data_IF_659644836745
#
_entry.id   IF_659644836745
#
_cell.length_a   1.000
_cell.length_b   1.000
_cell.length_c   1.000
_cell.angle_alpha   90.00
_cell.angle_beta   90.00
_cell.angle_gamma   90.00
#
_symmetry.space_group_name_H-M   'P 1'
#
loop_
_entity.id
_entity.type
_entity.pdbx_description
1 polymer ?
#
# COMPACT_ATOMS: atom_id res chain seq x y z
N UNK A 1 1.44 17.05 16.70
CA UNK A 1 0.62 16.14 16.37
C UNK A 1 -0.74 16.08 15.25
N UNK A 2 -0.67 15.28 14.14
CA UNK A 2 -1.71 15.65 13.60
C UNK A 2 -2.86 15.89 14.35
N UNK A 3 -3.79 16.06 13.79
CA UNK A 3 -5.35 16.76 14.78
C UNK A 3 -6.57 15.66 14.25
N UNK A 4 -6.59 15.20 15.77
CA UNK A 4 -7.79 14.28 15.61
C UNK A 4 -8.54 13.25 14.74
N UNK A 5 -7.26 12.52 14.48
CA UNK A 5 -8.14 11.70 13.57
C UNK A 5 -9.14 10.14 14.14
N UNK A 6 -9.79 10.37 14.24
CA UNK A 6 -10.56 9.23 14.95
C UNK A 6 -10.53 7.74 14.48
N UNK A 7 -10.27 6.56 15.29
CA UNK A 7 -9.83 5.75 14.95
C UNK A 7 -11.09 4.79 15.13
N UNK A 8 -11.36 4.00 14.28
CA UNK A 8 -12.21 3.18 14.07
C UNK A 8 -11.61 1.92 14.28
N UNK A 9 -12.54 0.68 15.81
CA UNK A 9 -12.24 0.19 16.51
C UNK A 9 -12.51 -1.31 16.01
N UNK A 10 -14.22 -0.88 15.59
CA UNK A 10 -15.14 -2.33 15.02
C UNK A 10 -16.08 -1.52 14.09
N UNK A 11 -16.17 -3.19 13.37
CA UNK A 11 -16.46 -2.83 11.81
C UNK A 11 -18.03 -1.58 12.17
N UNK A 12 -18.46 -0.78 11.58
CA UNK A 12 -19.41 0.04 11.43
C UNK A 12 -20.47 -0.29 9.77
N UNK A 13 -21.80 -0.29 10.32
CA UNK A 13 -22.09 -0.25 8.83
C UNK A 13 -21.87 1.18 7.80
N UNK A 14 -21.77 0.81 6.53
CA UNK A 14 -21.60 1.80 5.64
C UNK A 14 -22.35 2.93 5.58
N UNK A 15 -23.73 3.12 5.66
CA UNK A 15 -24.16 4.01 5.79
C UNK A 15 -23.62 5.23 7.11
N UNK A 16 -23.78 4.71 8.38
CA UNK A 16 -22.66 5.55 9.48
C UNK A 16 -21.63 5.81 8.96
N UNK A 17 -20.90 5.17 8.03
CA UNK A 17 -19.51 5.35 7.47
C UNK A 17 -19.54 6.60 6.41
N UNK A 18 -20.21 5.58 5.84
CA UNK A 18 -20.34 7.21 4.62
C UNK A 18 -20.78 8.80 5.49
N UNK A 19 -22.09 8.85 5.92
CA UNK A 19 -22.51 9.91 6.80
C UNK A 19 -21.62 10.47 7.43
N UNK A 20 -20.85 10.01 8.34
CA UNK A 20 -20.16 10.50 9.29
C UNK A 20 -18.39 10.89 8.92
N UNK A 21 -17.69 10.46 7.54
CA UNK A 21 -16.49 10.42 7.30
C UNK A 21 -16.80 11.06 5.96
N UNK A 22 -17.34 10.43 5.16
CA UNK A 22 -17.27 10.31 3.94
C UNK A 22 -18.03 11.45 2.99
N UNK A 23 -19.10 11.78 3.68
CA UNK A 23 -19.70 13.36 3.23
C UNK A 23 -18.92 14.39 3.79
N UNK A 24 -18.83 14.40 5.00
CA UNK A 24 -17.92 16.13 5.18
C UNK A 24 -16.22 15.42 4.78
N UNK A 25 -15.95 14.50 4.55
CA UNK A 25 -14.89 14.66 3.88
C UNK A 25 -13.40 14.44 5.10
N UNK A 26 -13.98 13.86 5.97
CA UNK A 26 -13.43 14.16 7.26
C UNK A 26 -12.34 12.69 7.36
N UNK A 27 -11.34 12.73 7.75
CA UNK A 27 -10.07 11.64 7.55
C UNK A 27 -10.14 10.25 8.47
N UNK A 28 -10.61 9.08 8.89
CA UNK A 28 -10.74 8.49 9.75
C UNK A 28 -9.68 7.12 9.56
N UNK A 29 -9.06 6.61 10.68
CA UNK A 29 -7.99 5.25 10.11
C UNK A 29 -8.59 4.44 11.17
N UNK A 30 -9.12 3.21 10.38
CA UNK A 30 -9.06 1.89 10.55
C UNK A 30 -8.11 1.38 11.67
N UNK A 31 -8.48 0.41 13.06
CA UNK A 31 -7.54 -0.02 13.83
C UNK A 31 -7.22 -1.18 12.71
N UNK A 32 -5.86 -1.53 13.33
CA UNK A 32 -5.29 -2.89 13.08
C UNK A 32 -6.04 -4.35 13.35
N UNK A 33 -7.50 -3.92 13.89
CA UNK A 33 -8.39 -5.14 14.10
C UNK A 33 -8.82 -5.48 12.43
N UNK A 34 -9.23 -5.28 11.82
CA UNK A 34 -9.68 -4.87 10.62
C UNK A 34 -8.72 -5.84 9.39
N UNK A 35 -7.68 -5.72 10.03
CA UNK A 35 -6.61 -6.13 9.16
C UNK A 35 -5.91 -8.01 9.63
N UNK A 36 -5.87 -8.16 10.83
CA UNK A 36 -4.95 -8.75 11.87
C UNK A 36 -5.17 -10.21 11.12
N UNK A 37 -6.39 -11.05 10.39
CA UNK A 37 -6.52 -12.17 9.86
C UNK A 37 -5.54 -12.17 8.62
N UNK A 38 -5.12 -10.96 7.72
CA UNK A 38 -4.60 -11.06 6.89
C UNK A 38 -3.31 -11.75 6.93
N UNK A 39 -3.10 -12.43 6.08
CA UNK A 39 -1.96 -13.43 5.37
C UNK A 39 -0.79 -12.47 5.54
N UNK A 40 -0.89 -11.72 4.43
CA UNK A 40 0.55 -10.67 4.97
C UNK A 40 1.13 -10.34 6.30
N UNK A 41 0.07 -9.99 7.55
CA UNK A 41 0.50 -9.53 8.62
C UNK A 41 1.28 -10.92 9.39
N UNK A 42 0.75 -12.42 8.46
CA UNK A 42 1.54 -13.78 9.35
C UNK A 42 2.07 -13.79 8.52
N UNK A 43 2.64 -13.78 7.08
CA UNK A 43 3.86 -14.49 6.43
C UNK A 43 4.75 -13.47 6.37
N UNK A 44 4.23 -12.17 6.12
CA UNK A 44 5.45 -11.22 6.13
C UNK A 44 6.37 -10.32 6.63
N UNK A 45 5.81 -10.82 8.07
CA UNK A 45 6.31 -10.29 9.69
C UNK A 45 7.21 -11.19 10.27
N UNK A 46 7.84 -10.98 10.54
CA UNK A 46 9.03 -12.15 11.52
C UNK A 46 8.32 -11.99 13.04
N UNK A 47 8.59 -12.66 13.90
CA UNK A 47 7.98 -12.72 15.45
C UNK A 47 8.28 -10.99 15.95
N UNK A 48 9.06 -10.94 15.79
CA UNK A 48 9.51 -9.51 16.30
C UNK A 48 9.18 -8.25 15.50
N UNK A 49 8.49 -8.54 14.58
CA UNK A 49 7.64 -7.40 13.75
C UNK A 49 8.09 -6.89 12.83
N UNK A 50 9.45 -7.71 12.70
CA UNK A 50 9.65 -6.84 11.32
C UNK A 50 9.28 -7.54 10.22
N UNK A 51 9.61 -7.15 8.68
CA UNK A 51 9.43 -7.29 7.53
C UNK A 51 10.14 -8.40 7.14
N UNK A 52 9.44 -9.37 6.63
CA UNK A 52 10.29 -11.55 6.80
C UNK A 52 10.87 -11.13 4.99
N UNK A 53 12.09 -10.72 5.19
CA UNK A 53 12.83 -10.14 3.58
C UNK A 53 13.07 -11.57 3.07
N UNK A 54 12.98 -12.87 3.63
CA UNK A 54 13.57 -13.95 3.34
C UNK A 54 11.99 -14.50 2.13
N UNK A 55 10.86 -14.27 3.04
CA UNK A 55 9.43 -14.82 2.81
C UNK A 55 9.09 -13.80 1.47
N UNK A 56 9.16 -12.77 0.95
CA UNK A 56 9.22 -11.49 0.31
C UNK A 56 10.01 -11.59 -1.21
N UNK A 57 11.55 -12.19 -0.81
CA UNK A 57 12.06 -12.36 -1.56
C UNK A 57 12.09 -13.26 -2.65
N UNK A 58 11.60 -14.84 -1.81
CA UNK A 58 10.90 -15.43 -1.83
C UNK A 58 9.47 -15.77 -3.53
N UNK A 59 8.59 -14.87 -2.75
CA UNK A 59 7.47 -14.59 -3.28
C UNK A 59 7.85 -13.42 -5.16
N UNK A 60 8.29 -12.59 -4.77
CA UNK A 60 8.59 -11.49 -5.26
C UNK A 60 10.15 -11.09 -6.03
N UNK A 61 10.98 -11.82 -5.77
CA UNK A 61 12.71 -11.47 -6.17
C UNK A 61 13.06 -11.12 -7.45
N UNK A 62 11.86 -11.48 -8.33
CA UNK A 62 12.23 -11.54 -9.83
C UNK A 62 11.65 -10.72 -10.34
N UNK A 63 10.71 -10.16 -9.51
CA UNK A 63 9.52 -9.46 -10.16
C UNK A 63 10.25 -7.83 -10.65
N UNK A 64 10.34 -7.28 -12.20
CA UNK A 64 10.70 -6.12 -12.16
C UNK A 64 9.84 -4.60 -11.78
N UNK A 65 10.24 -4.15 -10.60
CA UNK A 65 9.28 -3.15 -10.06
C UNK A 65 9.75 -1.29 -10.49
N UNK A 66 9.05 -0.66 -10.41
CA UNK A 66 9.35 0.66 -11.06
C UNK A 66 9.14 1.52 -9.48
N UNK A 67 10.89 1.54 -9.48
CA UNK A 67 11.46 2.72 -8.10
C UNK A 67 11.59 3.51 -8.26
N UNK A 68 11.65 4.76 -7.52
CA UNK A 68 11.33 5.99 -6.92
C UNK A 68 12.22 6.28 -6.28
N UNK A 69 13.47 7.44 -6.52
CA UNK A 69 14.54 7.85 -5.64
C UNK A 69 14.77 9.00 -5.03
N UNK A 70 14.61 9.48 -3.87
CA UNK A 70 14.28 10.80 -2.80
C UNK A 70 15.84 11.69 -3.09
N UNK A 71 16.14 12.10 -4.56
CA UNK A 71 17.71 13.33 -4.39
C UNK A 71 17.18 13.93 -3.09
N UNK A 72 17.82 13.85 -2.16
CA UNK A 72 18.13 15.00 -1.05
C UNK A 72 18.70 16.30 -1.85
N UNK A 73 19.62 16.47 -2.61
CA UNK A 73 20.87 17.20 -3.71
C UNK A 73 20.38 17.30 -4.63
N UNK A 74 19.50 17.18 -5.98
CA UNK A 74 19.35 16.89 -7.46
C UNK A 74 18.19 17.61 -7.59
N UNK A 75 18.18 18.30 -8.67
CA UNK A 75 17.10 19.11 -8.96
C UNK A 75 16.18 18.13 -9.91
N UNK A 76 15.08 18.30 -9.28
CA UNK A 76 13.42 17.72 -9.47
C UNK A 76 13.42 17.98 -11.40
N UNK A 77 13.42 16.64 -11.60
CA UNK A 77 12.62 16.61 -12.92
C UNK A 77 11.17 16.81 -13.42
N UNK A 78 10.82 17.55 -12.95
CA UNK A 78 9.40 18.37 -13.03
C UNK A 78 8.68 18.33 -12.00
N UNK A 79 9.54 18.48 -11.04
CA UNK A 79 8.86 18.47 -9.46
C UNK A 79 8.50 17.27 -9.04
N UNK A 80 9.07 15.46 -9.97
CA UNK A 80 8.96 14.53 -9.51
C UNK A 80 10.37 14.02 -9.14
N UNK A 81 10.35 12.85 -8.11
CA UNK A 81 11.38 12.00 -7.93
C UNK A 81 11.67 11.40 -8.85
N UNK A 82 12.94 11.24 -9.75
CA UNK A 82 12.88 10.16 -10.88
C UNK A 82 12.60 8.72 -10.62
N UNK A 83 12.45 8.06 -11.70
CA UNK A 83 12.48 6.37 -11.62
C UNK A 83 13.35 5.25 -12.09
N UNK A 84 13.36 4.03 -11.54
CA UNK A 84 13.86 3.28 -12.50
C UNK A 84 13.39 1.61 -11.65
N UNK A 85 13.22 0.73 -13.10
CA UNK A 85 13.05 0.05 -12.99
C UNK A 85 13.95 -1.14 -12.70
N UNK A 86 14.00 -1.97 -12.13
CA UNK A 86 15.27 -3.05 -11.25
C UNK A 86 13.96 -4.13 -10.49
N UNK A 87 14.80 -5.18 -10.68
CA UNK A 87 14.26 -6.59 -9.91
C UNK A 87 14.01 -6.17 -8.69
N UNK A 88 12.99 -6.38 -7.90
CA UNK A 88 12.85 -6.69 -6.85
C UNK A 88 13.81 -6.98 -5.52
N UNK A 89 14.57 -8.33 -5.99
CA UNK A 89 15.42 -8.72 -4.89
C UNK A 89 16.68 -7.54 -4.73
N UNK A 90 17.32 -6.81 -5.78
CA UNK A 90 18.29 -5.39 -5.71
C UNK A 90 17.80 -4.33 -5.02
N UNK A 91 16.61 -4.42 -5.29
CA UNK A 91 15.94 -3.14 -3.99
C UNK A 91 15.92 -3.97 -2.37
N UNK A 92 15.84 -5.06 -2.01
CA UNK A 92 15.79 -5.53 -0.86
C UNK A 92 16.96 -5.78 -0.41
N UNK A 93 18.45 -6.04 -1.42
CA UNK A 93 19.77 -5.84 -1.03
C UNK A 93 19.55 -4.30 -0.49
N UNK A 94 19.47 -3.40 -1.35
CA UNK A 94 19.86 -1.95 -1.29
C UNK A 94 19.26 -1.55 0.21
N UNK A 95 18.04 -2.24 1.00
CA UNK A 95 17.39 -2.17 1.91
C UNK A 95 17.76 -2.09 3.04
N UNK A 96 18.36 -4.01 2.76
CA UNK A 96 19.23 -4.44 3.89
C UNK A 96 20.66 -3.68 4.46
N UNK A 97 21.14 -3.15 3.01
CA UNK A 97 22.64 -2.64 3.05
C UNK A 97 22.30 -0.94 4.06
N UNK A 98 21.05 -0.62 3.74
CA UNK A 98 20.34 0.63 4.18
C UNK A 98 20.20 0.73 5.98
N UNK A 99 19.83 0.00 6.37
CA UNK A 99 19.55 -0.71 7.47
C UNK A 99 20.71 -0.85 8.11
N UNK A 100 21.73 -1.70 7.55
CA UNK A 100 23.13 -2.11 8.28
C UNK A 100 24.18 -0.81 8.51
N UNK A 101 23.75 0.44 7.43
CA UNK A 101 24.58 1.20 7.16
C UNK A 101 24.32 2.71 8.58
N UNK A 102 23.21 2.52 9.61
CA UNK A 102 22.31 3.48 10.18
C UNK A 102 21.12 4.18 9.34
N UNK A 103 20.83 3.54 8.31
CA UNK A 103 19.98 4.40 7.48
C UNK A 103 20.64 6.01 7.00
N UNK A 104 22.50 5.96 6.51
CA UNK A 104 22.26 6.56 5.75
C UNK A 104 22.37 6.29 4.10
N UNK A 105 22.10 7.48 3.70
CA UNK A 105 22.24 7.85 2.19
C UNK A 105 22.46 8.68 1.46
N UNK A 106 23.61 8.63 1.68
CA UNK A 106 24.41 10.35 1.10
C UNK A 106 23.89 10.59 -0.37
N UNK A 107 23.77 9.50 -1.34
CA UNK A 107 23.02 10.16 -2.38
C UNK A 107 21.19 10.02 -2.45
N UNK A 108 21.16 10.03 -1.60
CA UNK A 108 19.47 9.48 -1.98
C UNK A 108 18.79 8.22 -1.51
N UNK A 109 17.97 8.37 -1.08
CA UNK A 109 16.85 7.44 -0.63
C UNK A 109 16.21 6.65 -1.77
N UNK A 110 16.28 5.20 -1.87
CA UNK A 110 15.21 4.81 -2.78
C UNK A 110 13.93 3.98 -1.96
N UNK A 111 12.33 4.38 -2.80
CA UNK A 111 11.32 3.84 -2.21
C UNK A 111 10.74 3.59 -3.15
N UNK A 112 9.57 2.49 -2.52
CA UNK A 112 8.82 1.57 -3.40
C UNK A 112 7.62 3.05 -3.67
N UNK A 113 6.73 2.93 -4.70
CA UNK A 113 5.61 3.62 -4.78
C UNK A 113 4.50 2.87 -5.77
N UNK A 114 3.54 2.90 -5.80
CA UNK A 114 2.59 2.49 -6.63
C UNK A 114 2.99 1.16 -7.22
N UNK A 115 3.37 0.47 -6.43
CA UNK A 115 3.63 -0.89 -6.98
C UNK A 115 2.37 -1.89 -6.73
N UNK A 116 1.89 -1.81 -7.88
CA UNK A 116 0.51 -2.64 -8.47
C UNK A 116 1.13 -4.44 -8.53
N UNK A 117 1.21 -4.72 -7.37
CA UNK A 117 1.81 -6.21 -6.99
C UNK A 117 0.93 -7.08 -7.93
N UNK A 118 -0.48 -6.73 -7.76
CA UNK A 118 -1.44 -7.71 -8.25
C UNK A 118 -1.73 -8.04 -9.75
N UNK A 119 -0.71 -7.49 -10.49
CA UNK A 119 -0.73 -7.42 -11.93
C UNK A 119 0.39 -8.08 -12.46
N UNK A 120 1.24 -8.32 -11.51
CA UNK A 120 2.20 -9.42 -12.35
C UNK A 120 2.41 -10.83 -10.89
N UNK A 121 1.77 -10.59 -9.57
CA UNK A 121 1.65 -11.91 -9.16
C UNK A 121 0.58 -12.90 -9.71
N UNK A 122 1.04 -14.21 -9.47
CA UNK A 122 -0.21 -15.44 -9.26
C UNK A 122 -1.01 -15.27 -8.11
N UNK A 123 -2.25 -16.00 -7.89
CA UNK A 123 -3.39 -16.05 -6.83
C UNK A 123 -2.72 -15.38 -5.66
N UNK A 124 -1.97 -15.84 -5.55
CA UNK A 124 -0.88 -15.42 -3.70
C UNK A 124 -0.99 -14.15 -3.27
N UNK A 125 -1.08 -13.34 -3.93
CA UNK A 125 -1.06 -11.89 -3.50
C UNK A 125 -3.04 -11.45 -3.06
N UNK A 126 -3.78 -11.99 -4.02
CA UNK A 126 -5.06 -12.07 -3.33
C UNK A 126 -5.51 -12.80 -2.45
N UNK A 127 -4.85 -13.93 -2.21
CA UNK A 127 -4.65 -14.45 -0.84
C UNK A 127 -4.22 -13.74 0.62
N UNK A 128 -3.34 -12.70 0.12
CA UNK A 128 -2.07 -12.42 1.27
C UNK A 128 -3.13 -10.79 1.92
N UNK A 129 -4.11 -10.08 0.97
CA UNK A 129 -4.55 -9.21 1.24
C UNK A 129 -6.15 -9.39 1.10
N UNK A 130 -7.08 -9.20 1.90
CA UNK A 130 -8.39 -9.18 1.87
C UNK A 130 -8.98 -7.48 2.08
N UNK A 131 -9.80 -7.49 0.82
CA UNK A 131 -10.60 -5.89 1.19
C UNK A 131 -11.26 -6.00 2.51
N UNK A 132 -11.72 -4.97 3.20
CA UNK A 132 -12.44 -4.73 4.30
C UNK A 132 -13.59 -4.47 3.68
N UNK A 133 -14.66 -5.46 4.05
CA UNK A 133 -15.72 -5.50 3.69
C UNK A 133 -16.54 -3.85 3.76
N UNK A 134 -16.24 -3.08 4.16
CA UNK A 134 -17.18 -1.88 4.17
C UNK A 134 -16.97 -1.11 2.93
N UNK A 135 -15.02 -1.10 2.82
CA UNK A 135 -14.69 -0.84 1.43
C UNK A 135 -15.23 -1.28 0.48
N UNK A 136 -15.16 -2.66 0.34
CA UNK A 136 -16.16 -3.62 -0.66
C UNK A 136 -17.55 -2.42 -1.31
N UNK A 137 -18.19 -2.24 0.03
CA UNK A 137 -19.33 -1.47 -0.01
C UNK A 137 -19.09 -0.40 -1.54
N UNK A 138 -18.42 0.21 -1.01
CA UNK A 138 -17.58 1.16 -2.08
C UNK A 138 -17.64 1.34 -3.15
N UNK A 139 -16.40 0.26 -3.48
CA UNK A 139 -16.26 -0.12 -4.73
C UNK A 139 -17.19 -0.87 -5.72
N UNK A 140 -18.36 -1.74 -4.67
CA UNK A 140 -19.48 -2.04 -5.53
C UNK A 140 -20.46 -0.85 -5.71
N UNK A 141 -20.56 0.73 -4.92
CA UNK A 141 -21.37 1.44 -5.20
C UNK A 141 -20.50 2.55 -6.38
N UNK A 142 -19.39 2.27 -6.61
CA UNK A 142 -18.53 3.22 -7.44
C UNK A 142 -18.73 2.09 -8.76
N UNK A 143 -18.83 1.20 -8.57
CA UNK A 143 -19.12 -0.05 -9.60
C UNK A 143 -20.94 -0.19 -10.24
N UNK A 144 -21.62 0.34 -9.64
CA UNK A 144 -23.16 0.68 -10.15
C UNK A 144 -23.44 2.17 -10.35
N UNK A 145 -22.26 2.97 -9.66
CA UNK A 145 -22.82 4.04 -10.08
C UNK A 145 -22.50 4.59 -11.90
N UNK A 146 -21.34 4.11 -12.07
CA UNK A 146 -20.21 3.56 -12.94
C UNK A 146 -21.65 3.15 -14.37
N UNK A 147 -21.70 1.75 -13.87
CA UNK A 147 -22.72 1.48 -14.56
C UNK A 147 -23.71 1.99 -15.16
N UNK A 148 -24.84 3.02 -13.94
CA UNK A 148 -26.31 3.84 -14.02
C UNK A 148 -25.51 4.97 -14.98
N UNK A 149 -24.44 5.10 -15.00
CA UNK A 149 -23.89 6.43 -16.42
C UNK A 149 -23.70 5.92 -17.59
N UNK A 150 -23.61 4.38 -17.46
CA UNK A 150 -23.49 3.95 -18.96
C UNK A 150 -24.65 3.69 -19.70
N UNK A 151 -25.70 3.54 -18.58
CA UNK A 151 -27.37 3.28 -19.15
C UNK A 151 -27.72 4.80 -19.67
N UNK A 152 -27.34 6.49 -19.26
CA UNK A 152 -27.37 7.41 -19.52
C UNK A 152 -27.29 8.07 -21.28
N UNK A 153 -26.80 6.70 -21.85
CA UNK A 153 -26.40 6.73 -22.75
C UNK A 153 -27.02 5.65 -24.04
N UNK A 154 -28.52 5.62 -23.75
CA UNK A 154 -29.15 5.34 -24.91
C UNK A 154 -30.14 6.18 -25.49
#
# INVERSE_FOLDING_TARGET
SPPHTEYIEREIPYPKLFKKYLIPNQPCMFSKKFTEDWNCRKNWVTADGKPNFQRLLHEFGEQRIIFHYTCINVAKEYNSNPKQIMPFKEFMQYWREYIQNGHSAPKGCLYVKDWHMQRYSSSKFWESIQVISIISCSYFLNFMCQSCQSTAYI
#
